data_IF_147457158999
#
_entry.id   IF_147457158999
#
_cell.length_a   1.000
_cell.length_b   1.000
_cell.length_c   1.000
_cell.angle_alpha   90.00
_cell.angle_beta   90.00
_cell.angle_gamma   90.00
#
_symmetry.space_group_name_H-M   'P 1'
#
loop_
_entity.id
_entity.type
_entity.pdbx_description
1 polymer ?
#
# COMPACT_ATOMS: atom_id res chain seq x y z
N UNK A 1 3.55 9.08 -6.41
CA UNK A 1 2.71 8.54 -5.23
C UNK A 1 1.41 8.99 -5.12
N UNK A 2 0.84 9.82 -5.57
CA UNK A 2 -0.39 9.96 -6.02
C UNK A 2 -1.30 8.75 -6.36
N UNK A 3 -0.93 8.10 -7.64
CA UNK A 3 -1.37 7.16 -8.81
C UNK A 3 -1.31 6.07 -7.93
N UNK A 4 -0.27 5.84 -6.73
CA UNK A 4 -0.22 4.64 -6.40
C UNK A 4 -1.87 4.40 -4.72
N UNK A 5 -2.03 5.53 -4.74
CA UNK A 5 -2.94 6.03 -3.40
C UNK A 5 -4.33 6.21 -4.25
N UNK A 6 -4.31 6.70 -5.20
CA UNK A 6 -5.41 6.50 -6.06
C UNK A 6 -6.36 5.39 -6.28
N UNK A 7 -5.34 4.64 -6.84
CA UNK A 7 -5.11 3.05 -7.05
C UNK A 7 -5.25 2.40 -5.96
N UNK A 8 -5.01 2.44 -5.13
CA UNK A 8 -5.21 1.83 -3.47
C UNK A 8 -6.98 1.79 -3.44
N UNK A 9 -6.98 3.18 -3.33
CA UNK A 9 -8.36 3.85 -2.60
C UNK A 9 -9.41 2.91 -3.35
N UNK A 10 -9.48 3.28 -5.30
CA UNK A 10 -10.22 2.78 -6.05
C UNK A 10 -10.41 1.27 -6.06
N UNK A 11 -9.38 0.91 -5.78
CA UNK A 11 -9.61 -0.75 -5.56
C UNK A 11 -10.28 -1.88 -4.33
N UNK A 12 -9.96 -0.84 -3.26
CA UNK A 12 -10.38 -0.95 -1.80
C UNK A 12 -12.24 -0.58 -2.00
N UNK A 13 -12.26 0.59 -2.39
CA UNK A 13 -13.64 1.21 -2.96
C UNK A 13 -14.54 -0.05 -3.39
N UNK A 14 -13.62 -0.88 -4.28
CA UNK A 14 -14.25 -1.84 -5.18
C UNK A 14 -14.50 -3.34 -4.64
N UNK A 15 -13.67 -3.46 -3.73
CA UNK A 15 -13.92 -5.03 -2.66
C UNK A 15 -14.93 -4.25 -1.46
N UNK A 16 -14.54 -2.93 -0.81
CA UNK A 16 -16.38 -2.80 -0.41
C UNK A 16 -17.41 -3.03 -0.67
N UNK A 17 -17.63 -2.52 -1.92
CA UNK A 17 -18.97 -2.73 -2.63
C UNK A 17 -19.26 -3.96 -2.92
N UNK A 18 -18.16 -4.89 -3.06
CA UNK A 18 -18.53 -6.20 -3.88
C UNK A 18 -19.05 -7.14 -2.43
N UNK A 19 -18.26 -6.78 -1.42
CA UNK A 19 -18.15 -7.92 -0.28
C UNK A 19 -19.51 -7.33 0.47
N UNK A 20 -20.23 -5.77 0.23
CA UNK A 20 -21.05 -6.01 0.34
C UNK A 20 -22.49 -5.61 -0.05
N UNK A 21 -23.58 -6.85 0.15
CA UNK A 21 -24.71 -6.92 -0.90
C UNK A 21 -25.73 -5.30 -0.12
N UNK A 22 -26.06 -5.12 0.22
CA UNK A 22 -26.94 -3.61 1.56
C UNK A 22 -25.65 -2.81 0.65
N UNK A 23 -24.41 -2.69 0.61
CA UNK A 23 -23.65 -1.02 -0.08
C UNK A 23 -24.55 -1.39 -1.76
N UNK A 24 -23.99 -2.18 -2.36
CA UNK A 24 -24.09 -3.00 -3.27
C UNK A 24 -25.86 -1.89 -4.14
N UNK A 25 -27.16 -2.62 -2.90
CA UNK A 25 -28.39 -2.60 -3.37
C UNK A 25 -28.58 -0.86 -3.02
N UNK A 26 -27.85 -0.25 -2.47
CA UNK A 26 -27.97 1.30 -1.98
C UNK A 26 -27.62 1.97 -3.71
N UNK A 27 -26.50 1.47 -3.56
CA UNK A 27 -26.18 2.27 -5.43
C UNK A 27 -26.82 1.65 -6.57
N UNK A 28 -27.47 0.30 -6.48
CA UNK A 28 -28.15 0.04 -7.37
C UNK A 28 -29.60 0.58 -7.42
N UNK A 29 -30.49 0.87 -5.87
CA UNK A 29 -31.46 1.68 -5.98
C UNK A 29 -31.19 3.21 -6.40
N UNK A 30 -29.96 3.86 -5.82
CA UNK A 30 -29.46 5.19 -6.70
C UNK A 30 -29.71 5.26 -7.88
N UNK A 31 -28.74 4.11 -8.65
CA UNK A 31 -28.80 4.29 -10.07
C UNK A 31 -30.11 4.15 -10.88
N UNK A 32 -31.38 3.57 -9.98
CA UNK A 32 -32.48 3.23 -10.99
C UNK A 32 -33.53 4.57 -10.70
N UNK A 33 -33.12 5.38 -9.59
CA UNK A 33 -33.91 6.64 -9.34
C UNK A 33 -33.22 7.64 -9.65
N UNK A 34 -32.65 7.26 -11.29
CA UNK A 34 -31.96 8.79 -11.57
C UNK A 34 -30.59 9.96 -11.05
N UNK A 35 -30.68 8.72 -10.10
CA UNK A 35 -28.56 8.92 -9.27
C UNK A 35 -28.19 10.12 -9.61
N UNK A 36 -28.55 10.98 -8.93
CA UNK A 36 -28.04 12.82 -8.58
C UNK A 36 -27.24 12.38 -7.58
N UNK A 37 -26.17 13.30 -7.00
CA UNK A 37 -25.49 13.10 -5.91
C UNK A 37 -26.67 13.52 -5.05
N UNK A 38 -27.08 14.42 -5.05
CA UNK A 38 -27.73 14.95 -3.82
C UNK A 38 -29.11 13.28 -3.69
N UNK A 39 -29.81 12.83 -4.00
CA UNK A 39 -30.74 11.49 -3.52
C UNK A 39 -29.63 10.64 -3.26
N UNK A 40 -28.20 10.30 -3.71
CA UNK A 40 -27.23 9.22 -3.00
C UNK A 40 -27.03 10.25 -1.27
N UNK A 41 -26.50 11.45 -0.92
CA UNK A 41 -26.49 11.91 0.07
C UNK A 41 -27.73 11.85 1.08
N UNK A 42 -28.63 11.87 0.30
CA UNK A 42 -29.54 11.59 1.08
C UNK A 42 -29.81 10.43 1.97
N UNK A 43 -29.69 8.88 0.63
CA UNK A 43 -29.37 7.88 1.62
C UNK A 43 -28.60 7.76 2.36
N UNK A 44 -27.72 8.06 2.05
CA UNK A 44 -26.17 8.11 2.77
C UNK A 44 -26.26 8.71 4.57
N UNK A 45 -27.14 9.92 4.30
CA UNK A 45 -27.41 10.47 5.57
C UNK A 45 -28.61 9.54 6.72
N UNK A 46 -29.56 8.57 5.88
CA UNK A 46 -30.32 8.04 6.83
C UNK A 46 -29.43 6.62 7.32
N UNK A 47 -28.43 6.34 6.57
CA UNK A 47 -27.79 5.03 6.94
C UNK A 47 -26.51 5.22 7.63
N UNK A 48 -26.49 5.16 9.40
CA UNK A 48 -25.38 5.79 10.31
C UNK A 48 -24.63 4.79 10.25
N UNK A 49 -25.32 3.29 10.02
CA UNK A 49 -24.42 2.24 10.12
C UNK A 49 -23.24 2.42 9.04
N UNK A 50 -24.02 2.69 7.41
CA UNK A 50 -22.99 2.55 6.12
C UNK A 50 -21.48 3.95 6.74
N UNK A 51 -22.11 5.18 7.00
CA UNK A 51 -21.13 6.42 7.38
C UNK A 51 -20.43 6.23 8.09
N UNK A 52 -20.57 5.31 9.50
CA UNK A 52 -19.57 4.63 10.20
C UNK A 52 -18.11 3.50 9.73
N UNK A 53 -18.69 2.78 8.72
CA UNK A 53 -18.12 1.96 8.23
C UNK A 53 -17.21 2.77 7.42
N UNK A 54 -17.51 3.15 6.62
CA UNK A 54 -17.07 4.18 5.60
C UNK A 54 -16.05 5.10 6.16
N UNK A 55 -16.35 5.74 7.09
CA UNK A 55 -15.27 6.90 7.97
C UNK A 55 -13.99 5.80 8.58
N UNK A 56 -14.28 4.48 9.14
CA UNK A 56 -13.18 3.66 9.77
C UNK A 56 -12.44 3.18 8.58
N UNK A 57 -12.65 2.68 7.67
CA UNK A 57 -12.06 2.31 6.52
C UNK A 57 -11.27 3.42 5.51
N UNK A 58 -11.60 4.58 5.39
CA UNK A 58 -11.27 6.11 4.67
C UNK A 58 -10.54 7.05 6.02
N UNK A 59 -9.68 6.91 6.36
CA UNK A 59 -9.18 7.77 7.61
C UNK A 59 -8.80 9.40 6.36
N UNK A 60 -8.68 9.24 5.15
CA UNK A 60 -8.03 10.72 4.73
C UNK A 60 -9.71 11.10 4.19
N UNK A 61 -11.15 10.80 4.38
CA UNK A 61 -12.02 11.16 4.55
C UNK A 61 -12.55 11.72 5.41
N UNK A 62 -11.87 11.79 6.98
CA UNK A 62 -11.96 12.84 8.16
C UNK A 62 -11.10 14.03 8.29
N UNK A 63 -10.13 13.59 7.10
CA UNK A 63 -9.85 15.43 6.78
C UNK A 63 -10.19 16.27 5.82
N UNK A 64 -11.77 15.97 5.45
CA UNK A 64 -12.27 16.77 4.82
C UNK A 64 -12.51 17.71 5.41
N UNK A 65 -12.89 19.37 5.29
CA UNK A 65 -13.07 20.78 6.44
C UNK A 65 -14.74 20.50 6.88
N UNK A 66 -15.59 19.60 6.12
CA UNK A 66 -16.81 20.01 6.46
C UNK A 66 -17.61 18.41 5.63
N UNK A 67 -18.87 18.29 6.28
CA UNK A 67 -19.34 17.25 6.24
C UNK A 67 -20.00 17.13 4.76
N UNK A 68 -20.18 18.09 3.91
CA UNK A 68 -20.61 18.28 2.74
C UNK A 68 -19.40 17.46 1.80
N UNK A 69 -17.97 17.74 1.85
CA UNK A 69 -16.92 17.63 1.61
C UNK A 69 -16.62 16.18 1.61
N UNK A 70 -16.68 15.65 2.56
CA UNK A 70 -16.81 14.16 3.13
C UNK A 70 -17.56 13.42 2.36
N UNK A 71 -18.91 13.96 1.88
CA UNK A 71 -20.13 13.38 1.35
C UNK A 71 -19.85 13.39 -0.09
N UNK A 72 -19.36 14.50 -0.56
CA UNK A 72 -18.49 14.60 -2.11
C UNK A 72 -17.19 13.65 -2.20
N UNK A 73 -16.81 13.61 -1.79
CA UNK A 73 -15.34 12.44 -1.78
C UNK A 73 -16.35 10.96 -1.46
N UNK A 74 -16.72 10.61 -0.96
CA UNK A 74 -17.88 9.27 -1.16
C UNK A 74 -18.23 9.53 -2.23
N UNK A 75 -19.31 10.05 -2.53
CA UNK A 75 -19.72 9.98 -3.71
C UNK A 75 -19.16 9.42 -4.88
N UNK A 76 -17.73 10.41 -4.70
CA UNK A 76 -16.67 10.10 -5.95
C UNK A 76 -16.13 8.69 -6.13
N UNK A 77 -15.97 8.55 -4.77
CA UNK A 77 -15.59 6.99 -4.80
C UNK A 77 -16.12 5.83 -4.97
N UNK A 78 -17.35 5.99 -4.78
CA UNK A 78 -18.19 5.01 -5.34
C UNK A 78 -19.16 5.11 -6.53
N UNK A 79 -19.34 6.23 -7.50
CA UNK A 79 -19.23 6.25 -8.80
C UNK A 79 -18.24 4.91 -9.55
N UNK A 80 -18.86 3.61 -9.83
CA UNK A 80 -18.03 2.69 -10.49
C UNK A 80 -17.65 3.10 -11.98
N UNK A 81 -18.40 3.82 -12.44
CA UNK A 81 -17.61 4.09 -13.86
C UNK A 81 -16.05 5.24 -13.69
N UNK A 82 -15.90 5.96 -12.69
CA UNK A 82 -15.23 6.81 -12.59
C UNK A 82 -13.89 6.00 -11.65
N UNK A 83 -14.42 5.12 -10.91
CA UNK A 83 -13.65 4.25 -10.50
C UNK A 83 -13.14 3.59 -11.20
N UNK A 84 -13.43 2.53 -12.14
CA UNK A 84 -12.78 1.72 -12.91
C UNK A 84 -12.17 2.19 -14.35
N UNK A 85 -12.54 3.50 -14.38
CA UNK A 85 -11.87 4.26 -15.24
C UNK A 85 -10.62 4.72 -14.61
N UNK A 86 -10.77 5.45 -13.16
CA UNK A 86 -9.58 5.99 -12.42
C UNK A 86 -8.36 4.57 -12.37
N UNK A 87 -9.24 3.32 -11.98
CA UNK A 87 -8.07 2.17 -11.89
C UNK A 87 -7.27 1.79 -13.16
N UNK A 88 -8.25 1.83 -14.23
CA UNK A 88 -7.30 1.40 -15.60
C UNK A 88 -6.18 2.96 -15.76
N UNK A 89 -6.63 3.67 -15.50
CA UNK A 89 -5.68 5.26 -15.87
C UNK A 89 -4.24 5.13 -14.67
N UNK A 90 -5.06 4.27 -13.61
CA UNK A 90 -3.64 4.15 -12.31
C UNK A 90 -2.97 3.58 -12.51
N UNK A 91 -2.94 2.63 -13.09
CA UNK A 91 -2.25 1.02 -13.45
C UNK A 91 -1.30 1.58 -14.82
N UNK A 92 -2.08 2.28 -15.18
CA UNK A 92 -1.09 2.66 -16.42
C UNK A 92 -0.11 3.60 -16.23
N UNK A 93 -0.05 4.50 -15.23
CA UNK A 93 0.66 5.66 -15.09
C UNK A 93 1.41 4.88 -13.86
N UNK A 94 0.61 4.01 -13.12
CA UNK A 94 2.01 3.21 -12.38
C UNK A 94 3.07 2.21 -13.07
N UNK A 95 2.79 1.91 -14.05
CA UNK A 95 3.51 1.41 -15.75
C UNK A 95 4.64 2.11 -15.96
N UNK A 96 3.83 3.39 -16.33
CA UNK A 96 4.84 4.07 -17.16
C UNK A 96 6.08 5.15 -15.83
N UNK A 97 5.42 5.08 -14.60
CA UNK A 97 6.59 5.77 -13.79
C UNK A 97 7.77 4.76 -13.10
N UNK A 98 7.03 3.56 -13.27
CA UNK A 98 8.20 2.12 -13.03
C UNK A 98 9.49 2.37 -13.98
N UNK A 99 10.50 2.46 -12.97
CA UNK A 99 11.76 2.54 -14.59
C UNK A 99 12.21 0.89 -14.82
N UNK A 100 13.31 0.81 -16.09
CA UNK A 100 13.26 -0.69 -16.73
C UNK A 100 13.98 -1.14 -14.85
N UNK A 101 14.77 -1.17 -14.35
CA UNK A 101 15.43 -1.46 -12.95
C UNK A 101 14.25 -2.04 -12.13
N UNK A 102 12.82 -1.49 -12.17
CA UNK A 102 11.87 -2.02 -11.22
C UNK A 102 11.65 -1.12 -10.32
N UNK A 103 12.29 -0.04 -10.06
CA UNK A 103 12.61 1.18 -9.41
C UNK A 103 10.93 2.58 -9.60
N UNK A 104 10.46 2.84 -8.91
CA UNK A 104 9.12 4.08 -9.15
C UNK A 104 10.37 5.05 -8.49
N UNK A 105 9.74 6.25 -9.73
CA UNK A 105 10.06 7.39 -9.32
C UNK A 105 9.47 8.65 -8.81
N UNK A 106 9.50 9.88 -9.13
CA UNK A 106 8.81 10.64 -8.35
C UNK A 106 7.93 11.31 -9.97
N UNK A 107 8.57 11.56 -11.02
CA UNK A 107 8.07 12.02 -12.19
C UNK A 107 8.95 11.08 -13.10
N UNK A 108 8.25 10.86 -14.33
CA UNK A 108 8.35 10.30 -15.80
C UNK A 108 10.18 10.55 -16.18
N UNK A 109 10.89 10.31 -16.36
CA UNK A 109 12.15 9.96 -17.00
C UNK A 109 13.05 10.86 -15.58
N UNK A 110 12.99 10.30 -14.20
CA UNK A 110 13.86 10.34 -13.37
C UNK A 110 14.55 9.27 -13.16
N UNK A 111 15.42 9.46 -12.26
CA UNK A 111 16.35 8.22 -11.35
C UNK A 111 15.04 7.97 -10.82
N UNK A 112 15.00 6.32 -10.43
CA UNK A 112 14.51 5.46 -9.78
C UNK A 112 15.21 5.92 -8.06
N UNK A 113 13.54 6.09 -6.90
CA UNK A 113 13.78 6.32 -5.60
C UNK A 113 13.62 4.81 -4.85
N UNK A 114 14.48 4.92 -3.89
CA UNK A 114 14.26 3.52 -2.91
C UNK A 114 13.01 3.78 -1.96
N UNK A 115 12.95 5.04 -2.01
CA UNK A 115 11.80 5.90 -0.86
C UNK A 115 10.70 5.47 -1.54
N UNK A 116 10.13 6.25 -2.80
CA UNK A 116 8.73 6.08 -3.60
C UNK A 116 8.46 4.41 -3.81
N UNK A 117 9.30 3.92 -3.95
CA UNK A 117 9.53 2.32 -4.64
C UNK A 117 8.85 1.37 -3.55
N UNK A 118 9.47 2.33 -2.47
CA UNK A 118 9.05 1.23 -0.55
C UNK A 118 7.55 1.81 -0.78
N UNK A 119 7.29 2.77 -1.01
CA UNK A 119 6.26 3.57 -0.35
C UNK A 119 5.18 2.70 -1.13
N UNK A 120 5.37 2.67 -2.68
CA UNK A 120 4.23 2.30 -3.39
C UNK A 120 4.20 0.83 -3.62
N UNK A 121 5.16 -0.04 -3.26
CA UNK A 121 4.94 -1.69 -3.04
C UNK A 121 4.40 -1.91 -1.83
N UNK A 122 4.81 -0.64 -0.87
CA UNK A 122 4.10 -1.16 0.67
C UNK A 122 2.48 -1.12 0.45
N UNK A 123 2.01 -0.03 -0.56
CA UNK A 123 0.38 0.50 -0.38
C UNK A 123 -0.53 -1.20 -1.60
N UNK A 124 0.95 -1.87 -2.64
CA UNK A 124 0.36 -2.70 -3.99
C UNK A 124 0.13 -4.14 -2.89
N UNK A 125 1.59 -4.59 -1.64
CA UNK A 125 1.30 -5.62 -1.00
C UNK A 125 0.18 -5.72 -0.49
N UNK A 126 -0.06 -4.73 0.71
CA UNK A 126 -0.99 -4.50 1.60
C UNK A 126 -2.47 -4.76 0.87
N UNK A 127 -2.30 -4.31 -0.29
CA UNK A 127 -3.63 -3.96 -0.49
C UNK A 127 -4.07 -5.24 -1.37
N UNK A 128 -3.29 -6.58 -2.20
CA UNK A 128 -2.53 -7.82 -2.34
C UNK A 128 -3.83 -8.61 -0.62
N UNK A 129 -2.92 -8.20 -0.28
CA UNK A 129 -3.08 -9.42 1.57
C UNK A 129 -4.33 -9.19 1.92
N UNK A 130 -5.08 -7.66 1.75
CA UNK A 130 -6.78 -7.25 2.28
C UNK A 130 -7.57 -7.69 1.15
N UNK A 131 -7.15 -7.99 -0.11
CA UNK A 131 -8.34 -8.64 -1.30
C UNK A 131 -7.56 -9.77 -1.84
N UNK A 132 -7.18 -10.67 -1.62
CA UNK A 132 -6.17 -11.76 -2.24
C UNK A 132 -7.15 -12.49 -3.23
N UNK A 133 -8.28 -12.15 -3.33
CA UNK A 133 -9.17 -12.82 -4.33
C UNK A 133 -9.64 -12.14 -5.41
N UNK A 134 -9.82 -10.46 -5.25
CA UNK A 134 -9.43 -9.64 -6.24
C UNK A 134 -7.97 -8.90 -6.74
N UNK A 135 -7.01 -9.63 -6.50
CA UNK A 135 -5.84 -9.09 -6.59
C UNK A 135 -5.89 -8.83 -8.50
N UNK A 136 -4.93 -7.45 -8.97
CA UNK A 136 -5.41 -7.15 -10.33
C UNK A 136 -3.86 -7.85 -10.71
N UNK A 137 -4.19 -8.29 -11.87
CA UNK A 137 -2.77 -8.94 -12.53
C UNK A 137 -2.28 -8.52 -12.87
N UNK A 138 -2.50 -7.18 -13.54
CA UNK A 138 -1.35 -6.20 -14.38
C UNK A 138 -0.87 -5.69 -13.60
N UNK A 139 -0.61 -5.80 -12.10
CA UNK A 139 -0.12 -5.33 -11.09
C UNK A 139 1.18 -6.11 -10.81
N UNK A 140 0.66 -7.70 -10.68
CA UNK A 140 1.90 -8.90 -10.58
C UNK A 140 2.96 -8.09 -11.08
N UNK A 141 3.14 -8.23 -13.00
CA UNK A 141 4.97 -7.85 -13.09
C UNK A 141 5.61 -6.70 -12.64
N UNK A 142 4.43 -5.82 -12.18
CA UNK A 142 4.93 -4.54 -11.52
C UNK A 142 5.75 -4.98 -10.17
N UNK A 143 4.95 -5.41 -9.53
CA UNK A 143 5.14 -5.70 -8.16
C UNK A 143 6.81 -6.66 -7.98
N UNK A 144 6.64 -7.71 -8.73
CA UNK A 144 7.80 -8.61 -9.00
C UNK A 144 8.93 -7.72 -9.18
N UNK A 145 9.18 -6.58 -10.08
CA UNK A 145 9.86 -6.02 -10.30
C UNK A 145 10.55 -4.64 -9.11
N UNK A 146 9.65 -4.34 -8.74
CA UNK A 146 10.32 -3.42 -7.45
C UNK A 146 11.02 -4.73 -6.58
N UNK A 147 10.20 -5.68 -5.32
CA UNK A 147 10.27 -6.81 -5.19
C UNK A 147 12.10 -6.98 -5.60
N UNK A 148 12.51 -7.29 -6.96
CA UNK A 148 13.70 -7.37 -7.05
C UNK A 148 15.19 -5.77 -6.83
N UNK A 149 14.24 -4.99 -7.33
CA UNK A 149 14.94 -3.69 -6.86
C UNK A 149 15.41 -3.58 -5.34
N UNK A 150 13.76 -3.44 -4.63
CA UNK A 150 14.03 -3.53 -3.36
C UNK A 150 15.31 -4.66 -2.42
N UNK A 151 15.11 -5.78 -3.33
CA UNK A 151 16.11 -6.85 -3.06
C UNK A 151 17.69 -6.74 -2.94
N UNK A 152 18.11 -5.73 -4.10
CA UNK A 152 18.97 -5.68 -4.85
C UNK A 152 19.43 -3.94 -3.49
N UNK A 153 18.65 -3.16 -3.60
CA UNK A 153 18.92 -2.25 -2.64
C UNK A 153 18.82 -2.83 -0.89
N UNK A 154 18.71 -4.04 -0.08
CA UNK A 154 18.80 -4.72 0.76
C UNK A 154 20.11 -5.37 0.69
N UNK A 155 20.74 -5.96 -0.17
CA UNK A 155 21.65 -6.79 -0.40
C UNK A 155 22.84 -5.79 -0.32
N UNK A 156 23.13 -4.37 -1.03
CA UNK A 156 23.95 -3.20 -0.92
C UNK A 156 23.86 -3.08 0.42
N UNK A 157 23.12 -2.68 1.28
CA UNK A 157 23.18 -2.12 2.18
C UNK A 157 23.81 -3.12 3.21
N UNK A 158 23.36 -4.50 2.95
CA UNK A 158 24.35 -5.81 3.93
C UNK A 158 25.79 -6.01 3.50
N UNK A 159 26.31 -5.72 2.40
CA UNK A 159 27.25 -5.72 1.98
C UNK A 159 28.08 -4.57 2.62
N UNK A 160 27.70 -3.01 2.72
CA UNK A 160 28.23 -2.02 3.73
C UNK A 160 27.94 -2.34 5.39
N UNK A 161 27.37 -2.84 5.59
CA UNK A 161 27.13 -3.54 6.77
C UNK A 161 28.06 -4.36 7.20
N UNK A 162 27.94 -5.52 6.70
CA UNK A 162 29.50 -6.38 6.75
C UNK A 162 30.81 -5.90 6.20
N UNK A 163 30.87 -5.11 5.90
CA UNK A 163 32.40 -4.60 5.37
C UNK A 163 32.60 -3.45 6.77
N UNK A 164 31.16 -2.51 7.47
CA UNK A 164 31.92 -1.83 8.30
C UNK A 164 31.82 -2.92 9.46
N UNK A 165 31.37 -3.63 10.04
CA UNK A 165 31.98 -4.67 10.71
C UNK A 165 33.17 -5.47 11.08
N UNK A 166 33.85 -5.60 9.69
CA UNK A 166 35.18 -6.06 9.60
C UNK A 166 35.96 -5.29 9.93
N UNK A 167 35.71 -3.95 9.79
CA UNK A 167 36.63 -2.56 10.69
C UNK A 167 36.10 -2.54 11.89
N UNK A 168 35.32 -2.85 12.81
CA UNK A 168 35.57 -3.34 13.95
C UNK A 168 34.26 -2.12 14.32
N UNK A 169 33.38 -1.70 13.23
CA UNK A 169 31.93 -0.94 14.42
C UNK A 169 30.90 -2.30 14.87
N UNK A 170 30.38 -1.92 15.77
CA UNK A 170 29.45 -2.53 16.39
C UNK A 170 27.96 -1.38 16.69
N UNK A 171 26.47 -2.24 17.21
CA UNK A 171 25.39 -1.51 17.15
C UNK A 171 25.03 -1.03 16.01
N UNK A 172 25.19 -1.80 14.47
CA UNK A 172 24.75 -1.50 13.71
C UNK A 172 23.90 -2.13 13.32
N UNK A 173 22.56 -1.23 12.74
CA UNK A 173 21.22 -1.19 12.56
C UNK A 173 20.47 -1.18 11.50
N UNK A 174 19.59 -2.23 11.07
CA UNK A 174 19.13 -2.27 9.48
C UNK A 174 18.03 -0.73 9.59
N UNK A 175 18.39 0.18 8.23
CA UNK A 175 17.89 1.31 7.99
C UNK A 175 16.02 1.13 7.95
N UNK A 176 15.77 1.94 8.31
CA UNK A 176 13.95 2.01 7.66
C UNK A 176 13.49 1.46 6.82
N UNK A 177 14.44 1.29 5.51
CA UNK A 177 14.30 1.23 4.24
C UNK A 177 13.79 -0.02 4.66
N UNK A 178 14.96 -0.68 4.88
CA UNK A 178 15.21 -2.01 5.22
C UNK A 178 14.13 -2.60 5.71
N UNK A 179 13.88 -2.17 6.69
CA UNK A 179 12.79 -2.97 7.91
C UNK A 179 11.39 -2.41 7.00
N UNK A 180 10.80 -1.43 6.27
CA UNK A 180 10.33 -1.77 5.24
C UNK A 180 10.28 -2.76 4.40
N UNK A 181 11.15 -2.82 3.35
CA UNK A 181 11.02 -3.83 2.40
C UNK A 181 10.59 -5.47 3.20
N UNK A 182 11.86 -6.04 4.70
CA UNK A 182 11.45 -6.99 5.42
C UNK A 182 9.73 -7.01 5.69
N UNK A 183 9.24 -5.62 6.16
CA UNK A 183 7.81 -6.14 6.32
C UNK A 183 6.72 -6.32 5.33
N UNK A 184 7.08 -5.77 4.06
CA UNK A 184 6.63 -5.80 2.49
C UNK A 184 6.76 -7.43 2.34
N UNK A 185 8.16 -7.74 2.08
CA UNK A 185 8.15 -9.28 2.29
C UNK A 185 7.54 -10.32 3.04
N UNK A 186 7.28 -10.17 4.63
CA UNK A 186 6.25 -10.78 5.30
C UNK A 186 4.93 -10.92 5.28
N UNK A 187 4.51 -9.49 4.82
CA UNK A 187 3.00 -9.30 4.38
C UNK A 187 2.57 -9.86 2.92
N UNK A 188 3.76 -10.35 1.77
CA UNK A 188 3.31 -10.89 0.64
C UNK A 188 3.31 -12.28 0.83
N UNK A 189 4.31 -12.98 1.73
CA UNK A 189 4.70 -14.40 1.88
C UNK A 189 5.32 -15.06 0.57
N UNK A 190 6.00 -14.68 -0.15
CA UNK A 190 6.06 -15.33 -1.45
C UNK A 190 7.11 -14.11 -2.21
N UNK A 191 7.19 -13.25 -1.90
CA UNK A 191 8.31 -12.33 -2.01
C UNK A 191 9.58 -12.94 -2.42
N UNK A 192 10.46 -13.24 -3.77
CA UNK A 192 12.20 -13.51 -3.83
C UNK A 192 12.86 -12.64 -3.39
N UNK A 193 13.20 -13.23 -2.14
CA UNK A 193 14.42 -12.81 -0.91
C UNK A 193 15.42 -13.75 -0.83
N UNK A 194 16.70 -13.15 -1.17
CA UNK A 194 17.78 -13.30 -0.79
C UNK A 194 17.91 -13.74 0.75
N UNK A 195 17.36 -15.12 0.92
CA UNK A 195 17.34 -16.06 3.03
C UNK A 195 18.65 -15.30 3.51
N UNK A 196 19.68 -15.23 3.37
CA UNK A 196 20.75 -14.93 3.90
C UNK A 196 20.97 -13.43 4.18
N UNK A 197 20.77 -12.40 3.82
CA UNK A 197 20.63 -11.05 2.94
C UNK A 197 19.28 -10.72 4.63
N UNK A 198 18.65 -11.31 4.41
CA UNK A 198 17.00 -11.57 5.33
C UNK A 198 17.57 -11.74 6.57
N UNK A 199 17.96 -13.38 7.25
CA UNK A 199 18.60 -13.56 8.40
C UNK A 199 19.13 -12.98 8.83
N UNK A 200 20.11 -12.09 8.12
CA UNK A 200 21.50 -11.39 8.80
C UNK A 200 20.55 -9.86 9.46
N UNK A 201 19.38 -9.45 8.76
CA UNK A 201 18.64 -8.35 9.23
C UNK A 201 17.36 -8.44 10.51
N UNK A 202 17.14 -9.68 10.06
CA UNK A 202 16.48 -10.31 11.09
C UNK A 202 17.12 -10.66 12.63
N UNK A 203 18.56 -11.00 12.54
CA UNK A 203 19.29 -10.93 13.59
C UNK A 203 19.43 -9.87 14.02
N UNK A 204 20.03 -8.86 13.29
CA UNK A 204 20.18 -7.18 13.87
C UNK A 204 18.87 -7.20 14.66
N UNK A 205 17.79 -7.60 14.32
CA UNK A 205 16.43 -6.48 14.70
C UNK A 205 16.33 -7.01 15.92
N UNK A 206 16.63 -8.43 16.48
CA UNK A 206 16.25 -9.47 17.40
C UNK A 206 17.42 -9.18 18.63
N UNK A 207 18.70 -8.43 18.06
CA UNK A 207 19.69 -7.85 19.41
C UNK A 207 19.27 -7.02 19.56
N UNK A 208 19.70 -5.60 18.64
CA UNK A 208 19.96 -4.35 18.32
C UNK A 208 18.40 -3.73 18.65
N UNK A 209 17.04 -4.34 18.83
CA UNK A 209 15.89 -3.52 18.21
C UNK A 209 15.50 -2.78 19.41
N UNK A 210 15.91 -2.94 20.68
CA UNK A 210 15.65 -1.64 21.60
C UNK A 210 16.30 -0.23 21.32
N UNK A 211 16.82 0.32 20.23
CA UNK A 211 17.11 1.35 20.26
C UNK A 211 16.25 2.08 18.49
N UNK A 212 15.56 1.49 18.04
CA UNK A 212 14.84 1.49 17.13
C UNK A 212 13.47 2.61 17.16
N UNK A 213 13.13 3.59 16.66
CA UNK A 213 12.48 4.60 17.02
C UNK A 213 10.96 3.27 16.68
N UNK A 214 9.70 4.21 17.60
CA UNK A 214 8.46 3.20 17.81
C UNK A 214 7.95 2.65 16.33
N UNK A 215 7.85 3.52 15.45
CA UNK A 215 7.69 3.09 14.28
C UNK A 215 8.09 1.57 13.73
N UNK A 216 9.98 1.92 13.50
CA UNK A 216 10.83 0.36 13.64
C UNK A 216 10.72 -0.35 14.42
N UNK A 217 10.18 -0.38 15.89
CA UNK A 217 9.92 -1.32 17.05
C UNK A 217 8.48 -2.35 16.20
N UNK A 218 7.79 -0.94 15.47
CA UNK A 218 5.96 -1.99 15.42
C UNK A 218 6.18 -2.61 14.26
N UNK A 219 7.06 -2.24 13.01
CA UNK A 219 7.56 -2.98 11.98
C UNK A 219 8.25 -4.26 12.09
N UNK A 220 9.70 -4.03 12.91
CA UNK A 220 9.93 -5.32 13.68
C UNK A 220 9.85 -6.12 14.23
N UNK A 221 8.60 -5.70 15.25
CA UNK A 221 7.60 -6.95 15.81
C UNK A 221 6.66 -7.62 14.81
N UNK A 222 6.14 -7.30 13.55
CA UNK A 222 5.53 -7.61 12.34
C UNK A 222 6.74 -8.71 12.22
N UNK A 223 7.34 -8.11 12.03
CA UNK A 223 8.68 -8.85 11.36
C UNK A 223 9.24 -10.26 11.37
N UNK A 224 9.51 -10.28 13.31
CA UNK A 224 9.93 -11.45 13.99
C UNK A 224 8.89 -11.98 14.05
N UNK A 225 7.53 -12.00 14.58
CA UNK A 225 6.07 -12.97 14.70
C UNK A 225 6.16 -13.75 13.24
N UNK A 226 6.49 -13.19 12.14
CA UNK A 226 6.57 -14.20 10.43
C UNK A 226 7.82 -15.40 10.54
N UNK A 227 8.81 -14.53 11.14
CA UNK A 227 10.02 -15.38 11.01
C UNK A 227 10.29 -16.47 11.76
N UNK A 228 9.30 -16.69 12.69
CA UNK A 228 8.88 -17.66 14.05
C UNK A 228 10.02 -17.44 14.95
#
# INVERSE_FOLDING_TARGET
>A
LSWATAYYAHSLAAFIVKENPRIKQVFDSWKAQGGTKETFMSNLQKNQELKNILLAETPWLTEATNEAEQKQRIATLFDLNTMNSGLAVSVEKLRELQNGDGAWSWYKGMQGSRYVTTQVMEMLVRLNALTPQDADSRMQPMIQKGFEYLGKQAAEEYKSMKEAEKKGAVGLRPSEQVLRYLYICALDGKAPVDEKVNRYFIDKLSGEGKELTIYGKALGAIILQQAG
#
